data_IF_104387682701
#
_entry.id   IF_104387682701
#
_cell.length_a   1.000
_cell.length_b   1.000
_cell.length_c   1.000
_cell.angle_alpha   90.00
_cell.angle_beta   90.00
_cell.angle_gamma   90.00
#
_symmetry.space_group_name_H-M   'P 1'
#
loop_
_entity.id
_entity.type
_entity.pdbx_description
1 polymer ?
#
# COMPACT_ATOMS: atom_id res chain seq x y z
N UNK A 1 -38.59 54.13 29.37
CA UNK A 1 -39.03 53.58 29.06
C UNK A 1 -38.72 52.38 27.95
N UNK A 2 -38.25 50.86 28.54
CA UNK A 2 -38.22 49.87 27.71
C UNK A 2 -37.30 50.19 26.27
N UNK A 3 -36.82 49.06 25.96
CA UNK A 3 -35.78 47.69 26.33
C UNK A 3 -35.40 47.68 25.22
N UNK A 4 -33.94 46.72 25.05
CA UNK A 4 -33.13 46.15 24.51
C UNK A 4 -33.14 46.27 23.27
N UNK A 5 -31.94 46.11 22.38
CA UNK A 5 -31.49 45.22 21.91
C UNK A 5 -31.50 44.72 20.26
N UNK A 6 -30.88 44.45 19.10
CA UNK A 6 -30.05 43.33 18.79
C UNK A 6 -29.22 43.27 17.81
N UNK A 7 -27.63 42.82 18.29
CA UNK A 7 -26.98 42.96 17.32
C UNK A 7 -26.99 41.31 16.29
N UNK A 8 -26.72 41.62 15.44
CA UNK A 8 -26.70 40.43 14.45
C UNK A 8 -25.31 40.64 13.80
N UNK A 9 -24.24 40.01 14.35
CA UNK A 9 -23.15 39.77 13.69
C UNK A 9 -23.13 37.98 13.33
N UNK A 10 -23.33 38.26 11.94
CA UNK A 10 -23.35 36.55 11.60
C UNK A 10 -22.13 36.11 10.67
N UNK A 11 -21.55 36.35 11.45
CA UNK A 11 -19.65 35.32 11.02
C UNK A 11 -20.66 33.86 10.55
N UNK A 12 -20.61 33.43 9.60
CA UNK A 12 -21.27 32.62 8.73
C UNK A 12 -19.68 31.73 8.76
N UNK A 13 -19.46 30.84 10.12
CA UNK A 13 -18.83 30.08 10.13
C UNK A 13 -19.55 28.66 9.73
N UNK A 14 -19.31 28.87 8.48
CA UNK A 14 -19.66 27.17 8.21
C UNK A 14 -18.39 26.26 8.19
N UNK A 15 -18.28 26.08 9.64
CA UNK A 15 -17.43 24.76 10.11
C UNK A 15 -18.15 23.43 8.80
N UNK A 16 -17.55 23.49 8.03
CA UNK A 16 -17.56 22.04 7.63
C UNK A 16 -17.26 21.00 8.89
N UNK A 17 -18.49 20.72 9.38
CA UNK A 17 -18.29 19.42 10.23
C UNK A 17 -18.15 18.53 9.26
N UNK A 18 -16.99 18.16 8.75
CA UNK A 18 -16.64 16.00 8.23
C UNK A 18 -17.30 15.75 9.66
N UNK A 19 -17.78 14.48 9.26
CA UNK A 19 -18.29 13.61 10.18
C UNK A 19 -16.12 12.99 10.69
N UNK A 20 -16.04 13.58 11.77
CA UNK A 20 -14.69 13.02 12.47
C UNK A 20 -14.56 11.64 12.45
N UNK A 21 -14.60 10.68 11.64
CA UNK A 21 -14.57 9.52 11.66
C UNK A 21 -13.47 8.77 12.61
N UNK A 22 -14.13 8.28 13.57
CA UNK A 22 -13.20 7.58 14.63
C UNK A 22 -11.78 7.42 14.67
N UNK A 23 -10.57 8.15 14.45
CA UNK A 23 -9.52 8.18 14.83
C UNK A 23 -8.99 6.58 15.26
N UNK A 24 -10.03 5.93 16.33
CA UNK A 24 -9.47 5.01 17.15
C UNK A 24 -10.35 3.45 16.00
N UNK A 25 -10.92 4.03 15.54
CA UNK A 25 -11.11 2.18 14.84
C UNK A 25 -10.30 1.94 13.95
N UNK A 26 -9.33 2.60 13.09
CA UNK A 26 -8.41 2.24 11.99
C UNK A 26 -6.91 1.79 12.76
N UNK A 27 -7.25 1.76 13.91
CA UNK A 27 -5.91 1.11 13.92
C UNK A 27 -5.95 -0.57 13.71
N UNK A 28 -7.18 -0.50 13.81
CA UNK A 28 -7.13 -2.73 13.19
C UNK A 28 -7.06 -2.87 11.91
N UNK A 29 -6.28 -2.12 10.94
CA UNK A 29 -5.90 -2.33 9.85
C UNK A 29 -4.42 -1.83 9.27
N UNK A 30 -3.63 -2.52 8.32
CA UNK A 30 -2.60 -2.64 8.45
C UNK A 30 -2.28 -0.96 7.87
N UNK A 31 -0.40 -0.64 7.92
CA UNK A 31 -0.32 0.72 8.01
C UNK A 31 -0.66 1.14 6.82
N UNK A 32 -0.27 0.40 5.56
CA UNK A 32 -0.31 1.03 4.10
C UNK A 32 -2.03 1.24 4.11
N UNK A 33 -3.01 0.31 4.66
CA UNK A 33 -4.28 0.91 4.23
C UNK A 33 -4.77 1.85 5.32
N UNK A 34 -4.35 2.37 6.30
CA UNK A 34 -4.55 3.36 6.75
C UNK A 34 -4.32 5.15 6.06
N UNK A 35 -2.75 4.49 5.47
CA UNK A 35 -2.41 5.36 4.81
C UNK A 35 -3.10 6.02 3.60
N UNK A 36 -3.57 5.03 2.53
CA UNK A 36 -4.44 5.14 2.09
C UNK A 36 -6.16 5.34 1.70
N UNK A 37 -6.34 5.33 3.37
CA UNK A 37 -7.62 5.78 3.27
C UNK A 37 -7.20 7.17 4.02
N UNK A 38 -6.49 7.65 4.88
CA UNK A 38 -6.18 8.84 4.83
C UNK A 38 -5.95 9.92 3.74
N UNK A 39 -5.14 9.27 3.14
CA UNK A 39 -5.17 9.94 1.48
C UNK A 39 -6.57 10.34 1.00
N UNK A 40 -7.11 8.94 0.71
CA UNK A 40 -8.56 9.60 0.35
C UNK A 40 -9.47 10.37 0.58
N UNK A 41 -9.34 10.22 2.31
CA UNK A 41 -10.19 11.57 3.08
C UNK A 41 -9.55 13.08 2.85
N UNK A 42 -8.30 12.93 2.50
CA UNK A 42 -7.89 14.33 2.22
C UNK A 42 -8.22 14.94 0.43
N UNK A 43 -8.20 13.53 -0.26
CA UNK A 43 -8.46 13.79 -1.46
C UNK A 43 -9.41 13.07 -2.26
N UNK A 44 -11.05 13.72 -1.76
CA UNK A 44 -12.25 12.68 -2.13
C UNK A 44 -12.49 13.16 -3.67
N UNK A 45 -11.45 13.46 -4.67
CA UNK A 45 -11.70 13.68 -6.06
C UNK A 45 -11.06 12.21 -6.32
N UNK A 46 -10.23 11.88 -5.99
CA UNK A 46 -9.41 10.52 -5.78
C UNK A 46 -9.97 9.43 -6.52
N UNK A 47 -9.81 9.26 -8.28
CA UNK A 47 -10.49 8.61 -8.73
C UNK A 47 -11.74 9.24 -9.54
N UNK A 48 -12.07 10.57 -10.15
CA UNK A 48 -12.95 10.71 -10.24
C UNK A 48 -12.89 10.96 -12.07
N UNK A 49 -11.43 11.24 -12.61
CA UNK A 49 -11.39 10.98 -14.13
C UNK A 49 -9.83 10.76 -13.91
N UNK A 50 -9.21 10.28 -15.09
CA UNK A 50 -8.02 10.21 -15.12
C UNK A 50 -6.93 10.94 -14.84
N UNK A 51 -6.90 12.68 -15.20
CA UNK A 51 -6.05 13.08 -15.36
C UNK A 51 -5.86 14.02 -13.90
N UNK A 52 -7.68 13.95 -13.28
CA UNK A 52 -6.92 13.86 -11.51
C UNK A 52 -6.48 12.88 -10.71
N UNK A 53 -6.98 11.73 -11.38
CA UNK A 53 -6.70 10.45 -11.12
C UNK A 53 -4.59 10.12 -10.73
N UNK A 54 -4.35 10.38 -12.32
CA UNK A 54 -2.77 10.83 -12.60
C UNK A 54 -2.15 11.53 -11.36
N UNK A 55 -2.77 12.95 -11.23
CA UNK A 55 -1.75 13.70 -10.54
C UNK A 55 -1.90 13.26 -9.08
N UNK A 56 -2.72 12.98 -8.99
CA UNK A 56 -2.79 12.61 -7.24
C UNK A 56 -2.16 10.67 -7.01
N UNK A 57 -2.46 9.87 -8.03
CA UNK A 57 -1.33 8.68 -8.13
C UNK A 57 -0.24 9.36 -7.58
N UNK A 58 0.95 10.20 -8.56
CA UNK A 58 1.92 10.72 -8.17
C UNK A 58 2.03 11.36 -6.91
N UNK A 59 1.07 12.44 -6.30
CA UNK A 59 1.43 12.79 -5.24
C UNK A 59 1.12 11.05 -3.58
N UNK A 60 0.34 10.76 -4.37
CA UNK A 60 0.16 9.35 -3.34
C UNK A 60 1.68 8.43 -3.37
N UNK A 61 2.05 8.38 -4.62
CA UNK A 61 3.58 7.84 -4.74
C UNK A 61 5.00 8.05 -4.08
N UNK A 62 4.46 9.34 -3.51
CA UNK A 62 5.77 10.25 -3.32
C UNK A 62 5.79 10.44 -1.46
N UNK A 63 4.40 10.57 -1.24
CA UNK A 63 4.16 9.53 -0.02
C UNK A 63 4.25 8.77 0.68
N UNK A 64 4.01 7.24 0.26
CA UNK A 64 4.49 5.98 -0.28
C UNK A 64 5.91 5.41 -0.01
N UNK A 65 6.23 6.25 -0.52
CA UNK A 65 7.80 6.58 -0.74
C UNK A 65 8.41 6.37 0.69
N UNK A 66 7.93 7.59 0.59
CA UNK A 66 8.40 8.30 2.05
C UNK A 66 8.11 7.16 3.72
N UNK A 67 7.01 6.94 3.31
CA UNK A 67 6.02 5.90 4.27
C UNK A 67 7.09 4.47 4.45
N UNK A 68 7.66 3.63 3.54
CA UNK A 68 8.56 2.89 2.84
C UNK A 68 10.15 2.93 3.17
N UNK A 69 9.98 4.03 3.79
CA UNK A 69 11.41 4.30 4.39
C UNK A 69 11.40 3.67 5.74
N UNK A 70 10.40 3.63 6.73
CA UNK A 70 10.08 2.64 7.62
C UNK A 70 10.49 1.40 7.62
N UNK A 71 11.10 0.62 7.67
CA UNK A 71 11.73 -1.08 7.49
C UNK A 71 10.26 -1.95 7.28
N UNK A 72 9.69 -1.51 8.55
CA UNK A 72 8.71 -2.30 9.50
C UNK A 72 7.07 -2.02 8.70
N UNK A 73 7.22 -1.13 7.67
CA UNK A 73 6.15 -0.54 7.28
C UNK A 73 4.68 -0.97 6.29
N UNK A 74 5.32 -2.34 5.84
CA UNK A 74 4.30 -3.27 5.53
C UNK A 74 4.95 -4.49 6.13
N UNK A 75 5.49 -4.62 7.91
CA UNK A 75 5.29 -5.68 8.13
C UNK A 75 3.79 -6.46 8.90
N UNK A 76 3.49 -5.36 9.04
CA UNK A 76 1.72 -6.40 9.05
C UNK A 76 1.03 -6.49 7.72
N UNK A 77 1.54 -6.92 6.68
CA UNK A 77 0.83 -6.97 5.44
C UNK A 77 1.04 -8.39 5.39
N UNK A 78 0.50 -9.38 5.30
CA UNK A 78 1.00 -11.19 4.54
C UNK A 78 0.99 -11.00 3.24
N UNK A 79 2.12 -11.90 2.74
CA UNK A 79 2.07 -11.56 1.04
C UNK A 79 2.55 -12.90 0.49
N UNK A 80 2.11 -13.70 -0.15
CA UNK A 80 2.68 -14.96 -0.70
C UNK A 80 3.91 -14.78 -1.54
N UNK A 81 4.76 -15.94 -1.44
CA UNK A 81 5.44 -16.30 -2.05
C UNK A 81 5.42 -17.14 -3.70
N UNK A 82 6.02 -16.47 -4.60
CA UNK A 82 5.52 -16.11 -5.61
C UNK A 82 6.43 -16.94 -6.85
N UNK A 83 7.67 -16.72 -6.50
CA UNK A 83 8.98 -17.41 -7.07
C UNK A 83 10.27 -16.95 -6.41
N UNK A 84 11.28 -17.30 -6.23
CA UNK A 84 12.64 -17.32 -6.08
C UNK A 84 13.66 -18.09 -7.49
N UNK A 85 14.71 -16.60 -7.77
CA UNK A 85 15.31 -16.85 -8.96
C UNK A 85 16.77 -16.89 -8.09
N UNK A 86 17.78 -17.41 -8.96
CA UNK A 86 19.27 -17.57 -8.54
C UNK A 86 19.80 -16.60 -9.87
N UNK A 87 20.48 -15.34 -9.20
CA UNK A 87 21.45 -14.82 -10.09
C UNK A 87 22.55 -15.43 -10.68
N UNK A 88 22.94 -14.88 -11.89
CA UNK A 88 24.28 -15.37 -12.10
C UNK A 88 25.66 -15.19 -11.32
N UNK A 89 25.36 -14.44 -9.95
CA UNK A 89 26.48 -13.96 -9.12
C UNK A 89 26.72 -15.41 -8.00
N UNK A 90 25.22 -16.37 -7.61
CA UNK A 90 25.06 -17.04 -7.47
C UNK A 90 24.02 -16.38 -5.79
N UNK A 91 23.28 -14.97 -6.10
CA UNK A 91 22.33 -14.39 -5.11
C UNK A 91 21.24 -15.09 -5.56
N UNK A 92 20.24 -14.77 -4.29
CA UNK A 92 18.76 -15.11 -4.65
C UNK A 92 18.08 -13.85 -4.76
N UNK A 93 17.11 -13.96 -5.64
CA UNK A 93 15.43 -13.04 -5.62
C UNK A 93 14.66 -13.43 -5.21
N UNK A 94 13.61 -12.77 -4.09
CA UNK A 94 12.55 -13.47 -3.94
C UNK A 94 11.88 -12.80 -4.28
N UNK A 95 10.73 -13.13 -5.12
CA UNK A 95 9.38 -12.44 -5.28
C UNK A 95 8.18 -12.75 -4.82
N UNK A 96 7.60 -11.71 -3.77
CA UNK A 96 6.53 -11.75 -2.96
C UNK A 96 5.08 -10.99 -3.76
N UNK A 97 4.14 -11.53 -3.75
CA UNK A 97 2.37 -10.82 -4.13
C UNK A 97 1.72 -10.67 -2.98
N UNK A 98 1.34 -9.83 -3.20
CA UNK A 98 -0.41 -9.98 -2.40
C UNK A 98 -1.03 -10.85 -2.98
N UNK A 99 -1.64 -11.63 -1.78
CA UNK A 99 -3.20 -12.37 -2.43
C UNK A 99 -3.91 -11.67 -3.12
N UNK A 100 -4.63 -12.58 -4.01
CA UNK A 100 -5.56 -11.80 -4.85
C UNK A 100 -7.01 -12.04 -4.14
N UNK A 101 -7.59 -13.16 -2.58
CA UNK A 101 -8.33 -12.99 -2.06
C UNK A 101 -8.37 -12.43 -0.84
N UNK A 102 -9.10 -11.83 -0.37
CA UNK A 102 -8.89 -10.97 0.99
C UNK A 102 -8.20 -9.74 1.21
N UNK A 103 -7.15 -8.82 0.58
CA UNK A 103 -6.33 -8.40 1.23
C UNK A 103 -6.73 -6.58 0.87
N UNK A 104 -7.86 -6.13 1.21
CA UNK A 104 -8.27 -4.59 1.62
C UNK A 104 -8.08 -4.08 -0.13
N UNK A 105 -7.85 -4.65 -0.74
CA UNK A 105 -8.22 -4.45 -2.69
C UNK A 105 -6.77 -3.78 -2.68
N UNK A 106 -5.52 -4.58 -2.34
CA UNK A 106 -4.17 -4.19 -1.98
C UNK A 106 -3.28 -4.65 -3.41
N UNK A 107 -3.11 -4.21 -4.50
CA UNK A 107 -2.34 -5.16 -5.36
C UNK A 107 -0.86 -4.75 -5.68
N UNK A 108 0.15 -5.59 -4.99
CA UNK A 108 1.51 -5.46 -5.15
C UNK A 108 2.65 -6.64 -5.70
N UNK A 109 3.47 -6.00 -5.92
CA UNK A 109 4.84 -7.14 -5.42
C UNK A 109 5.90 -6.61 -4.49
N UNK A 110 6.12 -7.39 -3.55
CA UNK A 110 7.77 -7.32 -2.50
C UNK A 110 8.81 -8.05 -3.92
N UNK A 111 9.88 -7.47 -3.82
CA UNK A 111 11.04 -7.98 -4.26
C UNK A 111 11.87 -7.60 -4.20
N UNK A 112 13.34 -8.44 -3.68
CA UNK A 112 14.51 -7.99 -2.78
C UNK A 112 15.58 -9.17 -2.90
N UNK A 113 16.94 -9.06 -2.55
CA UNK A 113 17.79 -10.26 -2.56
C UNK A 113 17.65 -10.60 -1.09
N UNK A 114 17.71 -11.92 -1.11
CA UNK A 114 17.40 -12.75 0.43
C UNK A 114 18.75 -13.59 0.00
N UNK A 115 18.94 -14.10 1.47
CA UNK A 115 20.22 -15.13 2.02
C UNK A 115 19.40 -16.64 1.63
N UNK A 116 20.35 -17.19 1.23
CA UNK A 116 20.37 -18.85 0.91
C UNK A 116 19.86 -19.25 2.02
N UNK A 117 19.99 -18.93 3.32
CA UNK A 117 18.99 -19.23 4.93
C UNK A 117 18.25 -18.98 4.52
N UNK A 118 17.32 -18.18 3.93
CA UNK A 118 15.93 -17.79 4.10
C UNK A 118 15.45 -18.70 3.07
N UNK A 119 16.14 -18.91 1.73
CA UNK A 119 15.55 -19.56 0.41
C UNK A 119 15.28 -21.07 1.12
N UNK A 120 16.45 -21.62 2.03
CA UNK A 120 15.79 -22.87 2.34
C UNK A 120 14.86 -22.94 3.09
N UNK A 121 14.17 -21.63 3.88
CA UNK A 121 12.82 -22.02 5.04
C UNK A 121 11.56 -22.05 4.38
N UNK A 122 11.88 -21.17 2.84
CA UNK A 122 10.55 -20.95 1.80
C UNK A 122 9.99 -21.80 1.29
N UNK A 123 8.39 -22.19 1.95
CA UNK A 123 7.71 -22.61 1.24
C UNK A 123 6.72 -22.29 -0.06
N UNK A 124 7.12 -23.08 -1.44
CA UNK A 124 5.92 -22.84 -1.66
C UNK A 124 4.81 -22.49 -2.01
N UNK A 125 4.00 -21.58 -2.83
CA UNK A 125 2.63 -20.70 -2.04
C UNK A 125 2.72 -20.39 -0.71
N UNK A 126 4.00 -20.18 0.41
CA UNK A 126 3.44 -19.90 2.14
C UNK A 126 3.56 -18.31 1.48
N UNK A 127 2.67 -17.80 3.07
CA UNK A 127 2.35 -16.36 3.52
C UNK A 127 3.59 -16.31 4.11
N UNK A 128 3.76 -14.59 4.47
CA UNK A 128 5.05 -14.02 4.91
C UNK A 128 4.66 -12.56 5.11
N UNK A 129 5.62 -12.00 6.12
CA UNK A 129 5.72 -10.94 6.77
C UNK A 129 6.70 -10.57 6.02
N UNK A 130 7.13 -9.05 5.54
CA UNK A 130 8.61 -8.91 5.05
C UNK A 130 9.46 -7.70 5.70
N UNK A 131 9.83 -7.68 6.31
CA UNK A 131 11.49 -6.10 7.05
C UNK A 131 11.97 -5.87 5.79
N UNK A 132 12.59 -4.78 4.97
CA UNK A 132 13.48 -4.69 4.40
C UNK A 132 13.91 -3.33 4.43
N UNK A 133 14.90 -3.01 3.82
CA UNK A 133 14.95 -1.49 3.09
C UNK A 133 14.61 -1.16 1.92
N UNK A 134 13.44 -0.27 1.88
CA UNK A 134 13.21 0.36 0.01
C UNK A 134 14.38 0.85 -0.38
N UNK A 135 14.41 0.16 -1.44
CA UNK A 135 15.73 0.68 -2.71
C UNK A 135 14.74 1.44 -3.27
N UNK A 136 13.47 1.50 -3.56
CA UNK A 136 12.56 2.07 -4.36
C UNK A 136 11.91 1.36 -5.98
N UNK A 137 11.07 1.78 -5.91
CA UNK A 137 10.25 1.03 -7.13
C UNK A 137 10.69 0.52 -8.49
N UNK A 138 10.45 -0.52 -8.69
CA UNK A 138 10.37 -0.69 -10.13
C UNK A 138 9.63 -0.35 -11.12
N UNK A 139 9.73 0.23 -11.85
CA UNK A 139 9.39 0.89 -13.10
C UNK A 139 9.33 0.22 -14.14
N UNK A 140 10.66 -0.64 -14.58
CA UNK A 140 10.93 -0.88 -16.06
C UNK A 140 11.88 -2.48 -15.88
N UNK A 141 11.93 -3.61 -16.97
CA UNK A 141 12.95 -4.45 -16.62
C UNK A 141 12.95 -5.19 -15.37
N UNK A 142 10.85 -5.86 -15.71
CA UNK A 142 10.55 -6.82 -14.55
C UNK A 142 11.17 -7.88 -14.55
N UNK A 143 11.11 -8.27 -15.60
CA UNK A 143 11.49 -10.25 -16.65
C UNK A 143 12.97 -9.98 -15.20
N UNK A 144 14.17 -8.94 -15.39
CA UNK A 144 15.27 -9.30 -14.34
C UNK A 144 14.97 -9.82 -13.01
N UNK A 145 13.90 -9.33 -12.37
CA UNK A 145 13.43 -9.84 -11.05
C UNK A 145 12.29 -10.72 -10.59
N UNK A 146 11.59 -10.63 -11.10
CA UNK A 146 9.84 -11.85 -10.97
C UNK A 146 9.60 -12.11 -12.42
N UNK A 147 9.04 -13.24 -12.43
CA UNK A 147 7.85 -14.35 -13.57
C UNK A 147 6.77 -13.17 -13.42
N UNK A 148 5.85 -13.67 -12.29
CA UNK A 148 4.52 -13.00 -12.19
C UNK A 148 4.63 -11.20 -11.53
N UNK A 149 3.88 -10.31 -12.41
CA UNK A 149 3.51 -8.97 -12.25
C UNK A 149 2.16 -9.15 -11.37
N UNK A 150 1.33 -8.16 -10.71
CA UNK A 150 0.41 -7.72 -9.96
C UNK A 150 0.22 -6.30 -10.28
N UNK A 151 0.95 -5.36 -10.46
CA UNK A 151 0.80 -4.31 -11.00
C UNK A 151 1.86 -2.99 -11.05
N UNK A 152 1.79 -2.49 -12.36
CA UNK A 152 3.50 -1.27 -11.95
C UNK A 152 2.39 0.02 -11.75
N UNK A 153 1.09 -0.12 -11.43
CA UNK A 153 0.28 1.35 -10.78
C UNK A 153 0.75 1.30 -9.26
N UNK A 154 0.76 2.80 -9.10
CA UNK A 154 0.63 3.25 -7.50
C UNK A 154 -0.02 3.60 -7.34
N UNK A 155 -1.08 3.67 -6.23
CA UNK A 155 -2.27 4.59 -6.52
C UNK A 155 -3.60 3.82 -6.68
N UNK A 156 -4.35 4.65 -6.73
CA UNK A 156 -5.82 4.42 -7.13
C UNK A 156 -5.86 3.72 -8.60
N UNK A 157 -7.18 2.25 -8.98
CA UNK A 157 -7.04 2.00 -9.98
C UNK A 157 -8.51 1.93 -10.14
N UNK A 158 -9.49 2.28 -11.09
CA UNK A 158 -10.88 1.61 -11.01
C UNK A 158 -11.00 0.10 -11.45
N UNK A 159 -11.37 -1.02 -10.60
CA UNK A 159 -11.62 -2.00 -11.14
C UNK A 159 -12.73 -1.66 -12.04
N UNK A 160 -12.54 -2.11 -13.75
CA UNK A 160 -13.66 -2.48 -14.22
C UNK A 160 -14.52 -3.16 -14.27
N UNK A 161 -14.52 -4.49 -13.76
CA UNK A 161 -15.16 -5.45 -13.79
C UNK A 161 -15.79 -5.50 -12.52
N UNK A 162 -15.59 -4.69 -11.16
CA UNK A 162 -16.28 -4.30 -10.36
C UNK A 162 -15.81 -3.22 -9.74
N UNK A 163 -17.05 -2.63 -9.12
CA UNK A 163 -17.49 -1.51 -8.58
C UNK A 163 -16.57 -1.01 -7.37
N UNK A 164 -15.51 -2.09 -7.22
CA UNK A 164 -14.98 -1.39 -6.07
C UNK A 164 -13.71 -1.21 -6.82
N UNK A 165 -12.47 -0.38 -5.86
CA UNK A 165 -11.55 0.08 -6.20
C UNK A 165 -10.08 -0.58 -6.14
N UNK A 166 -9.52 -0.60 -6.54
CA UNK A 166 -8.03 -1.85 -6.38
C UNK A 166 -6.94 -0.55 -6.03
N UNK A 167 -6.37 -0.75 -4.91
CA UNK A 167 -5.14 0.13 -4.61
C UNK A 167 -3.41 -0.27 -4.94
N UNK A 168 -2.70 -0.15 -6.26
CA UNK A 168 -1.58 -0.53 -6.71
C UNK A 168 -0.65 0.12 -5.18
N UNK A 169 0.39 -0.56 -5.32
CA UNK A 169 1.71 -0.31 -4.65
C UNK A 169 3.02 -0.56 -5.42
N UNK A 170 2.73 -0.55 -6.80
CA UNK A 170 3.68 -1.07 -7.80
C UNK A 170 4.63 -2.26 -7.62
N UNK A 171 5.60 -2.26 -7.70
CA UNK A 171 6.61 -3.01 -7.61
C UNK A 171 7.48 -2.30 -6.62
N UNK A 172 7.66 -3.01 -5.66
CA UNK A 172 8.72 -2.66 -4.54
C UNK A 172 10.05 -3.32 -4.36
N UNK A 173 11.01 -2.59 -4.73
CA UNK A 173 11.90 -3.28 -4.54
C UNK A 173 12.96 -3.17 -3.23
N UNK A 174 13.08 -3.78 -2.22
CA UNK A 174 13.55 -4.23 -1.02
C UNK A 174 14.92 -4.81 -0.92
N UNK A 175 16.21 -4.31 0.17
CA UNK A 175 16.89 -5.59 0.80
C UNK A 175 16.35 -6.29 1.49
N UNK A 176 15.85 -7.63 1.77
CA UNK A 176 14.77 -8.13 2.21
C UNK A 176 15.59 -8.31 3.47
N UNK A 177 15.47 -7.84 4.78
CA UNK A 177 16.05 -8.43 5.74
C UNK A 177 15.57 -9.46 7.04
N UNK A 178 14.36 -9.81 7.22
CA UNK A 178 13.54 -10.37 7.54
C UNK A 178 12.37 -11.00 7.08
N UNK A 179 12.29 -12.62 7.08
CA UNK A 179 11.41 -12.98 6.39
C UNK A 179 10.54 -13.96 7.63
N UNK A 180 9.23 -13.40 7.85
CA UNK A 180 8.36 -14.28 8.44
C UNK A 180 7.48 -15.07 8.41
N UNK A 181 7.16 -16.25 8.68
CA UNK A 181 6.21 -17.03 7.94
C UNK A 181 5.14 -16.38 8.98
N UNK A 182 4.00 -15.80 8.01
CA UNK A 182 2.44 -15.54 8.63
C UNK A 182 1.60 -16.18 8.70
N UNK A 183 1.12 -16.08 10.36
CA UNK A 183 0.00 -16.82 10.74
C UNK A 183 -1.00 -16.86 10.39
N UNK A 184 -1.45 -15.45 9.71
CA UNK A 184 -2.57 -15.15 8.65
C UNK A 184 -2.55 -16.25 7.72
N UNK A 185 -2.89 -16.97 7.71
CA UNK A 185 -3.87 -17.66 6.15
C UNK A 185 -4.90 -17.18 5.98
N UNK A 186 -5.47 -16.29 4.87
CA UNK A 186 -6.49 -15.70 4.46
C UNK A 186 -7.21 -16.93 4.05
N UNK A 187 -8.06 -17.10 4.69
CA UNK A 187 -9.13 -18.18 4.79
C UNK A 187 -10.15 -17.28 4.05
#
# INVERSE_FOLDING_TARGET
MKKTAIVFLSVLLLGCNAPNKNINEDNNHPRVVRLIRSFENLHPKWGNNEVITKKLNDEFKVQLADSLKDTTFLSDVSVRLESIKETQDGKYIANFMTPYTNNNNLLFNIVGYVSKENVDTLLENGYYTITGVFKGFIENGFDDYLDVRMTDIIGKKKNEEYENNNYGLGTILMDIKIVNKSLKSDN
#
